data_IF_863540421702
#
_entry.id   IF_863540421702
#
_cell.length_a   1.000
_cell.length_b   1.000
_cell.length_c   1.000
_cell.angle_alpha   90.00
_cell.angle_beta   90.00
_cell.angle_gamma   90.00
#
_symmetry.space_group_name_H-M   'P 1'
#
loop_
_entity.id
_entity.type
_entity.pdbx_description
1 polymer ?
#
# COMPACT_ATOMS: atom_id res chain seq x y z
N UNK A 1 1.77 16.77 5.28
CA UNK A 1 0.10 16.71 5.62
C UNK A 1 -0.19 17.28 7.01
N UNK A 2 -0.69 17.62 7.47
CA UNK A 2 -1.15 18.29 9.38
C UNK A 2 -1.65 16.96 9.46
N UNK A 3 -1.49 16.89 10.95
CA UNK A 3 -2.57 15.44 11.83
C UNK A 3 -3.35 16.64 12.92
N UNK A 4 -4.48 16.43 12.48
CA UNK A 4 -5.62 16.83 13.45
C UNK A 4 -5.51 16.26 14.83
N UNK A 5 -5.23 16.65 16.14
CA UNK A 5 -5.46 16.06 17.14
C UNK A 5 -7.02 16.70 17.61
N UNK A 6 -7.88 15.57 18.26
CA UNK A 6 -8.99 16.11 18.59
C UNK A 6 -8.70 16.06 20.17
N UNK A 7 -9.91 17.52 20.50
CA UNK A 7 -10.12 17.20 21.90
C UNK A 7 -10.41 16.37 22.78
N UNK A 8 -9.79 16.20 23.93
CA UNK A 8 -9.71 15.03 24.81
C UNK A 8 -11.52 15.08 25.59
N UNK A 9 -12.41 15.29 25.05
CA UNK A 9 -13.93 15.14 25.53
C UNK A 9 -14.49 13.79 26.23
N UNK A 10 -13.84 12.73 25.80
CA UNK A 10 -14.34 11.34 26.07
C UNK A 10 -12.77 10.69 26.17
N UNK A 11 -13.03 9.12 26.14
CA UNK A 11 -12.10 8.47 26.52
C UNK A 11 -11.65 7.77 25.27
N UNK A 12 -11.60 7.91 24.18
CA UNK A 12 -12.00 7.35 23.13
C UNK A 12 -11.67 8.64 22.04
N UNK A 13 -11.60 9.63 22.52
CA UNK A 13 -10.96 10.63 21.99
C UNK A 13 -9.90 11.79 22.15
N UNK A 14 -9.41 11.28 23.51
CA UNK A 14 -8.40 11.81 24.34
C UNK A 14 -6.80 11.13 23.59
N UNK A 15 -6.90 9.70 22.68
CA UNK A 15 -6.14 9.87 22.08
C UNK A 15 -6.06 9.16 20.72
N UNK A 16 -7.53 9.81 20.20
CA UNK A 16 -7.52 10.00 18.60
C UNK A 16 -6.94 10.85 17.87
N UNK A 17 -6.38 10.92 16.78
CA UNK A 17 -5.82 12.03 15.75
C UNK A 17 -6.58 10.96 14.21
N UNK A 18 -6.93 12.24 13.47
CA UNK A 18 -6.92 12.11 12.12
C UNK A 18 -6.39 12.92 10.84
N UNK A 19 -6.64 12.64 9.90
CA UNK A 19 -5.79 13.60 8.94
C UNK A 19 -6.96 14.51 8.89
N UNK A 20 -6.21 16.15 8.52
CA UNK A 20 -7.15 16.84 8.16
C UNK A 20 -7.45 17.83 6.84
N UNK A 21 -6.97 16.88 6.17
CA UNK A 21 -7.73 16.59 4.35
C UNK A 21 -7.17 17.94 3.61
N UNK A 22 -6.10 19.29 4.33
CA UNK A 22 -6.18 20.18 3.49
C UNK A 22 -5.88 19.92 2.47
N UNK A 23 -5.04 19.19 1.92
CA UNK A 23 -4.61 19.29 0.24
C UNK A 23 -5.62 18.11 -0.76
N UNK A 24 -6.73 18.30 -0.40
CA UNK A 24 -7.61 17.50 -1.15
C UNK A 24 -8.20 18.50 -2.27
N UNK A 25 -8.68 18.54 -3.10
CA UNK A 25 -9.30 19.80 -3.84
C UNK A 25 -10.41 19.15 -4.42
N UNK A 26 -10.75 18.23 -4.27
CA UNK A 26 -12.28 17.46 -4.82
C UNK A 26 -13.13 16.24 -3.26
N UNK A 27 -14.40 16.49 -3.14
CA UNK A 27 -14.11 15.62 -2.07
C UNK A 27 -15.51 14.54 -2.86
N UNK A 28 -15.49 14.73 -3.68
CA UNK A 28 -16.60 13.38 -5.24
C UNK A 28 -15.65 13.00 -5.80
N UNK A 29 -15.78 11.36 -6.02
CA UNK A 29 -15.20 10.66 -7.19
C UNK A 29 -15.72 11.26 -8.57
N UNK A 30 -14.77 10.55 -9.69
CA UNK A 30 -15.61 11.00 -10.84
C UNK A 30 -15.67 9.88 -10.97
N UNK A 31 -17.15 9.89 -11.29
CA UNK A 31 -18.74 8.76 -11.63
C UNK A 31 -17.85 7.69 -12.30
N UNK A 32 -17.67 7.97 -13.68
CA UNK A 32 -17.45 6.61 -14.59
C UNK A 32 -16.31 6.09 -14.38
N UNK A 33 -14.85 6.75 -13.48
CA UNK A 33 -13.94 5.78 -12.95
C UNK A 33 -14.22 5.13 -11.26
N UNK A 34 -15.52 4.56 -11.18
CA UNK A 34 -15.89 3.97 -9.98
C UNK A 34 -16.65 2.84 -10.06
N UNK A 35 -16.39 1.59 -9.19
CA UNK A 35 -17.02 0.46 -9.90
C UNK A 35 -17.89 0.23 -7.88
N UNK A 36 -19.09 -0.62 -8.00
CA UNK A 36 -19.22 -1.24 -6.83
C UNK A 36 -17.94 -1.99 -5.67
N UNK A 37 -17.94 -1.89 -5.01
CA UNK A 37 -17.15 -2.99 -4.35
C UNK A 37 -17.53 -3.80 -2.95
N UNK A 38 -18.12 -4.90 -3.29
CA UNK A 38 -18.43 -6.12 -2.69
C UNK A 38 -17.66 -6.82 -1.20
N UNK A 39 -18.23 -6.35 -0.14
CA UNK A 39 -17.79 -7.52 0.83
C UNK A 39 -17.82 -8.24 0.78
N UNK A 40 -16.49 -9.41 0.95
CA UNK A 40 -16.93 -11.03 1.14
C UNK A 40 -16.97 -11.70 2.24
N UNK A 41 -16.08 -10.49 3.33
CA UNK A 41 -16.18 -10.99 4.79
C UNK A 41 -15.28 -12.19 5.28
N UNK A 42 -14.25 -11.94 4.26
CA UNK A 42 -12.69 -12.91 4.12
C UNK A 42 -13.26 -14.57 3.96
N UNK A 43 -14.26 -14.53 3.07
CA UNK A 43 -14.71 -15.42 2.40
C UNK A 43 -14.22 -15.60 1.07
N UNK A 44 -14.32 -16.98 1.08
CA UNK A 44 -13.35 -17.86 -0.74
C UNK A 44 -14.75 -17.79 -1.59
N UNK A 45 -14.35 -18.62 -2.75
CA UNK A 45 -15.27 -18.81 -3.66
C UNK A 45 -16.96 -19.70 -2.99
N UNK A 46 -16.51 -20.47 -2.34
CA UNK A 46 -17.13 -22.06 -1.55
C UNK A 46 -17.87 -21.33 -0.14
N UNK A 47 -17.74 -19.71 0.51
CA UNK A 47 -18.44 -19.45 1.34
C UNK A 47 -17.81 -19.96 2.32
N UNK A 48 -16.08 -20.20 2.43
CA UNK A 48 -15.07 -20.68 3.49
C UNK A 48 -14.36 -19.78 3.92
N UNK A 49 -14.22 -19.38 5.32
CA UNK A 49 -13.48 -18.49 6.06
C UNK A 49 -12.26 -18.59 5.59
N UNK A 50 -11.02 -17.93 4.76
CA UNK A 50 -9.94 -18.30 4.17
C UNK A 50 -9.04 -16.92 4.63
N UNK A 51 -9.54 -15.70 4.94
CA UNK A 51 -9.03 -14.40 5.86
C UNK A 51 -9.84 -14.37 6.68
N UNK A 52 -9.33 -14.77 8.37
CA UNK A 52 -10.05 -14.15 9.69
C UNK A 52 -10.08 -13.00 9.95
N UNK A 53 -10.87 -12.60 10.97
CA UNK A 53 -11.26 -11.19 11.40
C UNK A 53 -11.32 -10.28 10.68
N UNK A 54 -12.27 -10.57 9.34
CA UNK A 54 -12.57 -9.63 8.67
C UNK A 54 -14.09 -9.31 8.02
N UNK A 55 -14.30 -8.17 7.83
CA UNK A 55 -16.06 -7.74 7.67
C UNK A 55 -16.98 -7.20 8.76
N UNK A 56 -17.93 -6.53 7.54
CA UNK A 56 -18.88 -5.19 8.22
C UNK A 56 -17.71 -3.66 7.54
N UNK A 57 -17.82 -2.86 8.57
CA UNK A 57 -17.18 -1.73 8.32
C UNK A 57 -17.91 -0.78 6.99
N UNK A 58 -18.01 0.31 7.12
CA UNK A 58 -18.35 1.38 5.85
C UNK A 58 -18.82 1.08 4.51
N UNK A 59 -19.53 0.86 3.68
CA UNK A 59 -19.90 0.62 2.53
C UNK A 59 -19.13 1.49 1.75
N UNK A 60 -18.23 0.95 0.67
CA UNK A 60 -16.94 1.44 0.13
C UNK A 60 -17.34 1.44 -1.30
N UNK A 61 -16.90 2.39 -2.61
CA UNK A 61 -16.76 1.90 -3.92
C UNK A 61 -15.34 2.27 -4.64
N UNK A 62 -14.98 1.26 -5.26
CA UNK A 62 -13.23 1.24 -5.71
C UNK A 62 -13.14 2.16 -6.89
N UNK A 63 -12.25 2.89 -6.88
CA UNK A 63 -11.55 3.19 -8.02
C UNK A 63 -10.66 2.71 -8.38
N UNK A 64 -11.17 3.30 -9.83
CA UNK A 64 -9.96 2.42 -10.82
C UNK A 64 -8.51 3.28 -11.08
N UNK A 65 -7.92 2.67 -10.72
CA UNK A 65 -6.29 3.24 -10.55
C UNK A 65 -5.81 2.64 -11.81
N UNK A 66 -4.70 3.77 -12.67
CA UNK A 66 -4.05 3.30 -13.78
C UNK A 66 -2.34 2.94 -13.20
N UNK A 67 -2.51 1.41 -13.07
CA UNK A 67 -1.26 0.91 -12.83
C UNK A 67 -0.14 0.45 -13.28
N UNK A 68 -0.79 0.59 -15.18
CA UNK A 68 0.18 0.40 -15.79
C UNK A 68 0.57 1.35 -17.00
N UNK A 69 -0.12 2.36 -17.42
CA UNK A 69 0.30 3.44 -17.64
C UNK A 69 0.64 3.41 -19.61
N UNK A 70 1.41 2.27 -19.58
CA UNK A 70 1.82 1.83 -20.99
C UNK A 70 1.13 2.82 -22.33
N UNK A 71 -0.12 2.74 -22.52
CA UNK A 71 -0.62 3.22 -23.41
C UNK A 71 -1.04 4.19 -23.91
N UNK A 72 -0.33 5.13 -22.43
CA UNK A 72 -0.79 6.71 -22.99
C UNK A 72 1.22 7.54 -22.77
N UNK A 73 1.88 6.36 -23.46
CA UNK A 73 3.23 7.30 -23.56
C UNK A 73 3.14 8.38 -24.80
N UNK A 74 3.88 9.76 -24.32
CA UNK A 74 3.92 10.29 -25.10
C UNK A 74 2.70 11.37 -25.19
N UNK A 75 1.15 11.19 -24.37
CA UNK A 75 0.13 11.64 -24.48
C UNK A 75 0.44 12.67 -23.21
N UNK A 76 0.35 14.00 -22.71
CA UNK A 76 0.34 14.76 -21.58
C UNK A 76 -0.71 14.45 -21.27
N UNK A 77 -0.72 14.43 -19.36
CA UNK A 77 -2.11 14.74 -18.60
C UNK A 77 -1.35 16.39 -17.95
N UNK A 78 -2.63 16.67 -17.32
CA UNK A 78 -2.69 17.86 -16.27
C UNK A 78 -3.52 16.93 -15.04
N UNK A 79 -2.95 17.20 -13.98
CA UNK A 79 -3.81 16.83 -12.46
C UNK A 79 -4.81 18.01 -12.31
N UNK A 80 -5.97 17.47 -12.55
CA UNK A 80 -7.50 17.85 -12.24
C UNK A 80 -7.67 17.82 -10.53
N UNK A 81 -7.97 16.85 -10.22
CA UNK A 81 -7.91 17.29 -8.74
C UNK A 81 -7.07 15.78 -7.95
N UNK A 82 -6.90 16.53 -6.42
CA UNK A 82 -6.49 15.75 -5.57
C UNK A 82 -7.32 14.93 -4.71
N UNK A 83 -7.69 13.40 -4.33
CA UNK A 83 -8.83 13.15 -3.73
C UNK A 83 -8.45 12.01 -2.81
N UNK A 84 -9.63 11.45 -2.01
CA UNK A 84 -9.46 10.87 -0.98
C UNK A 84 -10.16 9.44 -1.78
N UNK A 85 -9.24 8.59 -1.33
CA UNK A 85 -9.71 7.08 -1.82
C UNK A 85 -9.38 6.44 0.02
N UNK A 86 -10.98 5.25 0.43
CA UNK A 86 -11.04 4.99 1.28
C UNK A 86 -10.55 3.80 1.48
N UNK A 87 -10.32 3.30 0.27
CA UNK A 87 -9.81 1.92 0.08
C UNK A 87 -8.20 1.77 0.02
N UNK A 88 -7.23 2.50 0.19
CA UNK A 88 -6.46 3.11 0.22
C UNK A 88 -5.51 3.50 1.11
N UNK A 89 -4.47 4.10 1.94
CA UNK A 89 -3.56 4.82 2.33
C UNK A 89 -2.92 5.98 1.79
N UNK A 90 -2.81 6.07 0.36
CA UNK A 90 -2.20 7.08 -0.34
C UNK A 90 -3.44 7.97 -1.13
N UNK A 91 -2.95 8.98 -1.21
CA UNK A 91 -3.96 10.15 -1.91
C UNK A 91 -4.11 9.38 -3.49
N UNK A 92 -4.63 9.97 -4.03
CA UNK A 92 -5.01 10.02 -5.79
C UNK A 92 -5.23 10.99 -6.07
N UNK A 93 -4.74 11.31 -7.56
CA UNK A 93 -4.86 12.16 -8.50
C UNK A 93 -5.44 11.82 -9.69
N UNK A 94 -6.58 12.65 -10.00
CA UNK A 94 -7.16 12.76 -11.21
C UNK A 94 -6.27 13.49 -11.75
N UNK A 95 -5.92 13.09 -13.44
CA UNK A 95 -5.38 13.17 -14.61
C UNK A 95 -6.50 13.29 -15.42
N UNK A 96 -6.51 14.28 -16.26
CA UNK A 96 -7.02 14.80 -17.56
C UNK A 96 -5.88 14.41 -18.33
N UNK A 97 -5.98 13.83 -19.77
CA UNK A 97 -5.26 13.93 -20.43
C UNK A 97 -5.30 14.69 -21.95
N UNK A 98 -4.57 15.05 -22.50
CA UNK A 98 -5.04 15.68 -23.54
C UNK A 98 -5.97 14.92 -24.80
N UNK A 99 -6.01 13.93 -24.86
CA UNK A 99 -6.53 12.93 -25.37
C UNK A 99 -8.18 12.97 -25.13
N UNK A 100 -8.62 13.43 -23.86
CA UNK A 100 -9.54 13.75 -23.23
C UNK A 100 -10.23 12.55 -22.41
N UNK A 101 -9.38 12.13 -22.51
CA UNK A 101 -9.54 10.64 -21.61
C UNK A 101 -8.51 11.18 -19.80
N UNK A 102 -9.74 10.49 -18.99
CA UNK A 102 -9.64 10.48 -17.57
C UNK A 102 -9.29 9.20 -16.81
N UNK A 103 -7.96 9.59 -16.05
CA UNK A 103 -7.42 8.29 -15.12
C UNK A 103 -6.75 8.72 -13.32
N UNK A 104 -6.80 7.92 -13.02
CA UNK A 104 -6.39 8.02 -11.51
C UNK A 104 -5.14 7.14 -11.35
N UNK A 105 -4.25 8.21 -10.56
CA UNK A 105 -2.88 7.70 -10.64
C UNK A 105 -2.84 7.76 -9.34
N UNK A 106 -1.30 6.99 -7.97
CA UNK A 106 -1.21 7.65 -6.77
C UNK A 106 -0.66 8.97 -6.72
N UNK A 107 -1.12 10.00 -5.79
CA UNK A 107 -0.44 10.83 -5.75
C UNK A 107 1.14 10.90 -5.03
N UNK A 108 1.44 11.01 -5.63
CA UNK A 108 2.71 11.23 -5.33
C UNK A 108 3.26 12.30 -4.03
N UNK A 109 4.29 12.16 -3.35
CA UNK A 109 4.20 13.89 -2.45
C UNK A 109 4.96 14.78 -3.51
N UNK A 110 5.07 16.11 -3.35
CA UNK A 110 4.61 17.55 -3.93
C UNK A 110 3.98 17.37 -5.18
N UNK A 111 3.05 16.58 -5.62
CA UNK A 111 2.05 17.40 -6.74
C UNK A 111 1.49 17.47 -6.47
N UNK A 112 0.68 18.61 -7.32
CA UNK A 112 -0.60 19.57 -6.70
C UNK A 112 -1.46 19.68 -7.60
N UNK A 113 -2.52 20.28 -7.84
CA UNK A 113 -3.32 20.59 -8.68
C UNK A 113 -3.09 21.70 -9.80
N UNK A 114 -3.18 21.49 -10.89
CA UNK A 114 -2.58 22.17 -12.49
C UNK A 114 -1.21 21.66 -12.71
N UNK A 115 -0.45 20.42 -11.87
CA UNK A 115 0.74 20.10 -12.59
C UNK A 115 0.73 19.18 -13.80
N UNK A 116 1.66 19.10 -14.54
CA UNK A 116 1.61 18.35 -15.82
C UNK A 116 2.34 16.90 -15.59
N UNK A 117 2.13 15.60 -15.93
CA UNK A 117 2.66 14.55 -15.43
C UNK A 117 2.50 13.64 -17.10
N UNK A 118 3.75 13.03 -17.30
CA UNK A 118 3.93 12.51 -18.65
C UNK A 118 4.22 10.94 -18.42
N UNK A 119 3.97 9.67 -19.58
CA UNK A 119 4.59 8.96 -19.28
C UNK A 119 5.47 8.85 -21.22
N UNK A 120 6.18 7.81 -20.53
CA UNK A 120 7.25 7.14 -21.61
C UNK A 120 8.71 7.30 -21.28
N UNK A 121 9.38 6.57 -22.24
CA UNK A 121 10.85 6.70 -21.99
C UNK A 121 11.94 8.32 -22.15
N UNK A 122 10.90 9.40 -22.92
CA UNK A 122 11.18 10.16 -22.80
C UNK A 122 10.58 11.20 -21.97
N UNK A 123 10.41 11.08 -20.97
CA UNK A 123 9.21 11.90 -20.00
C UNK A 123 10.78 12.27 -19.21
N UNK A 124 10.21 13.70 -18.83
CA UNK A 124 11.01 14.45 -17.96
C UNK A 124 11.43 13.51 -16.21
N UNK A 125 12.29 13.80 -15.49
CA UNK A 125 12.19 12.80 -14.02
C UNK A 125 11.64 13.88 -13.00
N UNK A 126 10.57 14.36 -13.23
CA UNK A 126 9.33 14.94 -12.49
C UNK A 126 8.58 13.89 -11.21
N UNK A 127 8.29 14.04 -10.11
CA UNK A 127 7.53 13.10 -9.28
C UNK A 127 6.05 13.08 -9.84
N UNK A 128 5.87 11.92 -10.27
CA UNK A 128 3.99 11.24 -11.29
C UNK A 128 4.57 11.28 -12.41
N UNK A 129 5.54 11.42 -13.11
CA UNK A 129 6.30 10.58 -14.34
C UNK A 129 6.61 9.14 -14.07
N UNK A 130 5.82 8.65 -15.35
CA UNK A 130 6.21 6.91 -15.22
C UNK A 130 6.96 6.74 -16.41
N UNK A 131 8.05 6.37 -16.01
CA UNK A 131 9.19 5.66 -17.33
C UNK A 131 9.46 4.37 -16.59
N UNK A 132 10.01 3.82 -17.99
CA UNK A 132 10.95 2.49 -17.45
C UNK A 132 12.13 2.87 -16.72
N UNK A 133 12.38 1.86 -15.71
CA UNK A 133 13.95 1.66 -14.76
C UNK A 133 15.19 1.94 -15.58
N UNK A 134 15.33 1.60 -16.65
CA UNK A 134 16.07 1.72 -17.64
C UNK A 134 16.54 3.35 -18.03
N UNK A 135 15.72 4.32 -17.86
CA UNK A 135 15.52 5.59 -18.16
C UNK A 135 15.68 6.46 -17.00
N UNK A 136 15.82 6.13 -15.80
CA UNK A 136 15.57 6.52 -14.42
C UNK A 136 16.90 6.74 -14.09
N UNK A 137 17.41 8.06 -13.68
CA UNK A 137 19.13 7.96 -13.23
C UNK A 137 18.67 6.88 -11.72
N UNK A 138 20.22 6.97 -11.48
CA UNK A 138 20.59 5.93 -10.37
C UNK A 138 20.49 6.86 -9.00
N UNK A 139 19.97 6.58 -7.70
CA UNK A 139 19.81 7.42 -6.58
C UNK A 139 18.22 8.20 -6.49
N UNK A 140 17.97 8.22 -7.92
CA UNK A 140 16.31 8.64 -7.65
C UNK A 140 15.25 7.74 -7.12
N UNK A 141 14.29 8.22 -6.48
CA UNK A 141 12.95 7.20 -5.64
C UNK A 141 12.29 7.62 -6.22
N UNK A 142 11.77 6.19 -6.54
CA UNK A 142 10.57 6.09 -7.37
C UNK A 142 9.55 5.29 -6.57
N UNK A 143 8.36 4.75 -6.92
CA UNK A 143 7.24 4.39 -6.05
C UNK A 143 6.20 3.51 -7.51
N UNK A 144 4.83 2.70 -7.06
CA UNK A 144 4.24 2.14 -7.93
C UNK A 144 5.50 1.64 -9.27
N UNK A 145 5.98 0.10 -8.56
CA UNK A 145 7.11 -0.20 -9.40
C UNK A 145 6.67 -1.44 -9.92
N UNK A 146 6.62 -1.87 -11.19
CA UNK A 146 6.64 -3.04 -11.65
C UNK A 146 7.13 -4.44 -11.50
N UNK A 147 7.00 -5.11 -11.31
CA UNK A 147 8.06 -6.86 -10.87
C UNK A 147 8.11 -7.29 -12.58
N UNK A 148 7.57 -7.18 -13.13
CA UNK A 148 7.60 -7.67 -14.57
C UNK A 148 6.96 -6.86 -15.61
N UNK A 149 7.74 -6.25 -16.73
CA UNK A 149 6.91 -5.46 -17.90
C UNK A 149 5.66 -5.83 -18.46
N UNK A 150 4.81 -4.51 -18.04
CA UNK A 150 3.45 -4.71 -18.54
C UNK A 150 2.50 -5.45 -17.57
N UNK A 151 2.89 -5.79 -15.82
CA UNK A 151 2.33 -6.33 -15.47
C UNK A 151 1.68 -5.46 -14.39
N UNK A 152 1.67 -4.41 -14.83
CA UNK A 152 1.48 -2.81 -13.90
C UNK A 152 1.62 -2.68 -12.25
N UNK A 153 2.04 -2.18 -11.89
CA UNK A 153 2.43 -1.39 -10.35
C UNK A 153 2.20 -2.21 -9.28
N UNK A 154 3.07 -2.62 -8.55
CA UNK A 154 2.94 -4.07 -7.35
C UNK A 154 3.62 -3.51 -6.53
N UNK A 155 5.01 -2.28 -6.44
CA UNK A 155 5.60 -2.19 -5.26
C UNK A 155 5.48 -0.72 -5.19
N UNK A 156 5.50 -0.51 -3.81
CA UNK A 156 5.50 0.66 -3.42
C UNK A 156 3.88 1.67 -3.47
N UNK A 157 3.39 1.33 -3.25
CA UNK A 157 1.75 1.57 -3.41
C UNK A 157 1.10 2.43 -2.44
N UNK A 158 1.77 1.63 -1.38
CA UNK A 158 1.39 2.63 0.46
C UNK A 158 1.36 3.84 0.39
N UNK A 159 0.90 4.55 1.44
CA UNK A 159 1.45 5.97 1.61
C UNK A 159 2.67 6.43 1.97
N UNK A 160 3.60 7.28 2.07
CA UNK A 160 4.78 6.94 2.78
C UNK A 160 5.63 6.43 2.01
N UNK A 161 5.27 5.64 0.80
CA UNK A 161 6.28 4.32 0.30
C UNK A 161 7.22 4.80 -1.16
N UNK A 162 8.61 4.66 -0.84
CA UNK A 162 9.22 5.24 -2.18
C UNK A 162 10.76 3.94 -1.59
N UNK A 163 11.21 3.90 -3.29
CA UNK A 163 12.06 2.77 -3.47
C UNK A 163 13.33 3.55 -4.05
N UNK A 164 14.41 3.23 -3.53
CA UNK A 164 15.41 3.52 -4.65
C UNK A 164 15.87 2.80 -5.37
N UNK A 165 16.38 3.48 -6.58
CA UNK A 165 17.34 2.91 -7.96
C UNK A 165 18.99 2.92 -7.17
N UNK A 166 19.44 1.79 -6.69
CA UNK A 166 20.91 1.37 -6.71
C UNK A 166 21.51 1.36 -7.89
N UNK A 167 21.22 0.51 -8.72
CA UNK A 167 22.25 0.28 -10.00
C UNK A 167 21.76 -0.46 -10.95
N UNK A 168 21.80 -0.32 -12.21
CA UNK A 168 21.44 -0.62 -13.17
C UNK A 168 22.66 -1.63 -14.14
N UNK A 169 22.60 -2.94 -14.47
CA UNK A 169 23.66 -3.69 -14.80
C UNK A 169 22.56 -5.22 -15.25
N UNK A 170 23.12 -5.19 -16.80
CA UNK A 170 22.93 -6.67 -16.73
C UNK A 170 21.76 -7.16 -17.61
N UNK A 171 20.67 -5.65 -17.92
CA UNK A 171 19.11 -5.39 -18.29
C UNK A 171 18.36 -5.91 -17.12
N UNK A 172 18.50 -5.83 -15.80
CA UNK A 172 18.09 -5.61 -14.21
C UNK A 172 18.80 -4.35 -13.61
N UNK A 173 17.29 -3.51 -13.02
CA UNK A 173 17.17 -2.51 -12.18
C UNK A 173 17.42 -3.34 -10.66
N UNK A 174 18.33 -2.51 -9.60
CA UNK A 174 18.86 -3.40 -8.43
C UNK A 174 18.28 -1.86 -7.44
N UNK A 175 16.81 -2.38 -6.62
CA UNK A 175 15.72 -1.51 -5.94
C UNK A 175 16.14 -1.71 -4.52
N UNK A 176 15.98 -0.88 -3.61
CA UNK A 176 16.58 -0.65 -2.41
C UNK A 176 14.97 -0.35 -1.78
N UNK A 177 14.46 -1.49 -1.24
CA UNK A 177 12.78 -1.33 -0.70
C UNK A 177 12.79 -0.82 0.97
N UNK A 178 11.83 0.04 1.02
CA UNK A 178 11.42 0.58 2.66
C UNK A 178 12.35 -1.12 3.85
N UNK A 179 11.86 -1.97 3.75
CA UNK A 179 12.63 -3.16 4.27
C UNK A 179 14.10 -3.53 4.39
N UNK A 180 14.69 -2.02 3.80
CA UNK A 180 16.37 -2.83 3.20
C UNK A 180 16.45 -3.99 2.45
N UNK A 181 15.95 -4.88 2.20
CA UNK A 181 15.76 -5.88 1.21
C UNK A 181 16.41 -5.24 -0.25
N UNK A 182 17.64 -5.42 -0.93
CA UNK A 182 17.70 -5.30 -2.42
C UNK A 182 17.34 -6.17 -3.08
N UNK A 183 16.45 -5.98 -4.36
CA UNK A 183 16.29 -6.92 -5.18
C UNK A 183 16.32 -6.80 -6.66
N UNK A 184 16.30 -7.37 -7.18
CA UNK A 184 16.85 -7.19 -9.26
C UNK A 184 15.10 -7.18 -9.51
N UNK A 185 14.82 -5.93 -10.43
CA UNK A 185 13.85 -6.41 -11.37
C UNK A 185 14.31 -5.82 -12.93
N UNK A 186 13.77 -6.43 -13.69
CA UNK A 186 13.42 -6.29 -15.14
C UNK A 186 14.07 -4.53 -15.97
N UNK A 187 14.77 -4.28 -16.03
CA UNK A 187 14.57 -2.37 -16.42
C UNK A 187 14.24 -1.90 -17.46
N UNK A 188 12.91 -2.59 -18.22
CA UNK A 188 12.06 -2.34 -18.90
C UNK A 188 11.19 -2.32 -17.85
N UNK A 189 10.71 -2.66 -16.66
CA UNK A 189 10.05 -2.65 -15.96
C UNK A 189 9.60 -0.97 -15.57
N UNK A 190 8.22 -0.44 -15.98
CA UNK A 190 8.38 0.74 -15.37
C UNK A 190 8.00 0.69 -13.61
N UNK A 191 8.13 2.51 -13.80
CA UNK A 191 7.85 3.11 -12.31
C UNK A 191 7.95 5.02 -12.10
N UNK A 192 6.99 4.98 -11.55
CA UNK A 192 7.01 6.26 -11.45
C UNK A 192 7.99 6.79 -10.15
N UNK A 193 8.22 8.28 -10.73
CA UNK A 193 9.27 9.11 -9.58
C UNK A 193 8.57 9.52 -8.67
N UNK A 194 9.42 10.04 -7.66
CA UNK A 194 9.10 10.39 -6.28
C UNK A 194 8.66 9.35 -5.02
N UNK A 195 7.86 9.94 -4.19
CA UNK A 195 7.62 8.78 -3.27
C UNK A 195 5.89 8.78 -3.12
N UNK A 196 5.13 7.88 -2.33
CA UNK A 196 3.86 8.29 -2.28
C UNK A 196 3.44 9.19 -1.24
N UNK A 197 2.56 10.44 -1.56
CA UNK A 197 2.19 11.25 -0.49
C UNK A 197 1.52 10.07 0.58
N UNK A 198 1.16 11.12 1.62
CA UNK A 198 0.14 11.26 2.60
C UNK A 198 1.20 10.41 3.34
N UNK A 199 2.39 10.72 3.74
CA UNK A 199 3.46 9.57 4.94
C UNK A 199 3.15 9.77 5.64
N UNK A 200 2.44 10.85 7.05
CA UNK A 200 1.98 10.58 8.31
C UNK A 200 0.80 9.67 8.11
N UNK A 201 0.35 9.03 7.62
CA UNK A 201 -1.26 8.26 7.36
C UNK A 201 -0.69 7.13 8.83
N UNK A 202 1.05 6.79 8.86
CA UNK A 202 0.89 5.58 9.93
C UNK A 202 1.03 6.12 11.45
N UNK A 203 0.62 7.51 11.31
CA UNK A 203 0.96 8.48 12.92
C UNK A 203 -0.43 8.24 13.69
N UNK A 204 -2.10 8.24 12.23
CA UNK A 204 -2.76 8.52 12.90
C UNK A 204 -3.14 7.56 13.85
N UNK A 205 -3.59 8.20 14.99
CA UNK A 205 -3.91 7.32 16.16
C UNK A 205 -5.61 7.12 16.36
N UNK A 206 -6.16 5.98 16.08
CA UNK A 206 -7.44 5.76 15.76
C UNK A 206 -8.57 6.02 17.42
N UNK A 207 -7.87 5.78 18.52
CA UNK A 207 -8.18 6.05 19.79
C UNK A 207 -9.27 4.97 20.03
N UNK A 208 -10.00 4.42 19.67
CA UNK A 208 -11.12 3.43 20.18
C UNK A 208 -11.56 2.11 18.69
N UNK A 209 -11.58 1.11 19.53
CA UNK A 209 -11.96 -0.44 18.98
C UNK A 209 -12.82 -0.19 17.88
N UNK A 210 -14.10 0.94 18.42
CA UNK A 210 -15.15 1.19 16.95
C UNK A 210 -14.52 1.74 15.77
N UNK A 211 -13.88 2.12 15.68
CA UNK A 211 -12.96 2.93 13.95
C UNK A 211 -12.34 1.75 13.77
N UNK A 212 -11.72 0.88 14.49
CA UNK A 212 -11.07 -0.56 13.68
C UNK A 212 -12.26 -1.17 12.88
N UNK A 213 -13.33 -1.32 13.55
CA UNK A 213 -14.78 -1.54 13.47
C UNK A 213 -15.26 -1.23 12.13
N UNK A 214 -15.20 -0.14 11.60
CA UNK A 214 -15.69 0.97 10.95
C UNK A 214 -14.93 0.74 9.67
N UNK A 215 -13.49 0.17 9.97
CA UNK A 215 -12.75 -0.08 8.46
C UNK A 215 -13.11 -1.58 8.31
N UNK A 216 -13.42 -2.28 8.83
CA UNK A 216 -13.93 -3.71 8.41
C UNK A 216 -13.06 -4.66 9.00
N UNK A 217 -12.58 -4.18 10.11
CA UNK A 217 -11.61 -5.00 11.02
C UNK A 217 -12.77 -5.79 12.20
N UNK A 218 -12.80 -7.00 12.52
CA UNK A 218 -13.12 -7.70 13.52
C UNK A 218 -12.39 -8.35 14.70
N UNK A 219 -12.93 -8.23 15.99
CA UNK A 219 -12.22 -8.11 17.22
C UNK A 219 -11.74 -9.50 16.90
N UNK A 220 -10.02 -10.15 17.39
CA UNK A 220 -9.21 -10.66 17.51
C UNK A 220 -8.82 -11.24 18.87
N UNK A 221 -9.14 -12.41 19.15
CA UNK A 221 -8.83 -13.16 21.05
C UNK A 221 -7.57 -13.77 20.57
N UNK A 222 -6.18 -13.56 21.10
CA UNK A 222 -5.04 -14.55 21.10
C UNK A 222 -4.80 -15.56 21.75
N UNK A 223 -4.72 -15.98 20.98
CA UNK A 223 -4.28 -18.17 21.15
C UNK A 223 -4.28 -18.61 22.41
N UNK A 224 -3.27 -17.19 23.53
CA UNK A 224 -3.32 -17.52 24.94
C UNK A 224 -4.59 -17.66 25.85
N UNK A 225 -5.40 -16.90 25.33
CA UNK A 225 -6.93 -16.81 25.78
C UNK A 225 -7.58 -17.80 25.30
N UNK A 226 -7.15 -18.68 24.37
CA UNK A 226 -8.27 -19.73 24.22
C UNK A 226 -8.25 -21.33 24.90
N UNK A 227 -8.82 -22.14 24.67
CA UNK A 227 -8.73 -23.38 25.42
C UNK A 227 -7.95 -24.36 24.56
N UNK A 228 -7.07 -25.24 25.27
CA UNK A 228 -6.38 -26.05 24.18
C UNK A 228 -6.80 -26.87 22.89
N UNK A 229 -8.15 -26.74 22.60
CA UNK A 229 -8.89 -27.25 21.73
C UNK A 229 -8.63 -26.05 20.38
N UNK A 230 -8.86 -25.07 20.69
CA UNK A 230 -9.28 -24.07 20.33
C UNK A 230 -7.44 -23.21 18.78
N UNK A 231 -6.52 -23.65 20.25
CA UNK A 231 -5.53 -23.11 19.92
C UNK A 231 -3.64 -24.01 20.55
N UNK A 232 -2.87 -23.81 19.96
CA UNK A 232 -1.92 -24.39 20.41
C UNK A 232 -1.13 -23.97 21.56
N UNK A 233 -1.43 -22.87 21.79
CA UNK A 233 -1.15 -21.91 22.76
C UNK A 233 -2.05 -22.27 24.07
N UNK A 234 -3.60 -22.19 23.69
CA UNK A 234 -4.32 -22.87 24.80
C UNK A 234 -4.22 -23.22 25.58
N UNK A 235 -5.10 -22.87 27.35
CA UNK A 235 -5.14 -23.51 28.41
C UNK A 235 -4.31 -23.15 29.25
N UNK A 236 -4.38 -23.61 30.48
CA UNK A 236 -4.12 -22.78 31.87
C UNK A 236 -4.89 -22.18 32.63
N UNK A 237 -4.20 -22.09 33.89
CA UNK A 237 -5.36 -21.60 34.67
C UNK A 237 -4.83 -19.93 35.08
N UNK A 238 -5.90 -19.14 34.84
CA UNK A 238 -5.30 -17.42 34.75
C UNK A 238 -4.53 -17.05 33.55
N UNK A 239 -3.77 -16.43 34.31
CA UNK A 239 -2.68 -15.67 33.01
C UNK A 239 -1.28 -16.75 32.86
N UNK A 240 -1.79 -17.90 32.46
CA UNK A 240 -0.72 -18.93 31.95
C UNK A 240 0.07 -18.44 30.68
N UNK A 241 1.57 -18.82 30.48
CA UNK A 241 2.25 -18.49 29.44
C UNK A 241 1.89 -19.54 29.02
N UNK A 242 2.09 -19.27 27.00
CA UNK A 242 1.86 -20.54 25.87
C UNK A 242 2.69 -21.37 26.10
N UNK A 243 3.49 -21.48 27.34
CA UNK A 243 4.13 -23.68 27.26
C UNK A 243 5.14 -23.11 26.17
N UNK A 244 5.36 -22.54 24.93
CA UNK A 244 5.68 -23.13 23.67
C UNK A 244 6.57 -22.06 22.85
N UNK A 245 6.96 -22.27 21.76
CA UNK A 245 7.75 -20.96 20.86
C UNK A 245 6.21 -20.37 20.71
N UNK A 246 5.85 -19.36 19.84
CA UNK A 246 4.91 -18.56 19.07
C UNK A 246 4.65 -19.01 17.86
N UNK A 247 3.26 -19.81 18.00
CA UNK A 247 2.83 -20.58 16.67
C UNK A 247 1.54 -19.85 16.54
N UNK A 248 1.25 -20.39 15.29
CA UNK A 248 -0.08 -19.92 14.23
C UNK A 248 -1.08 -20.68 14.71
N UNK A 249 -2.70 -20.25 14.54
CA UNK A 249 -3.87 -21.95 15.19
C UNK A 249 -3.63 -23.32 14.62
N UNK A 250 -2.58 -23.20 13.39
CA UNK A 250 -2.55 -24.18 12.34
C UNK A 250 -0.84 -24.45 12.90
N UNK A 251 -0.24 -24.45 14.02
CA UNK A 251 1.00 -25.02 14.89
C UNK A 251 2.36 -24.36 14.14
N UNK A 252 2.20 -23.05 12.86
CA UNK A 252 3.28 -22.82 12.35
C UNK A 252 3.54 -21.57 12.93
N UNK A 253 5.22 -21.92 12.98
CA UNK A 253 6.06 -21.21 13.59
C UNK A 253 5.70 -19.82 13.12
N UNK A 254 6.09 -18.87 14.39
CA UNK A 254 5.87 -16.88 13.70
C UNK A 254 7.31 -16.62 12.79
N UNK A 255 6.99 -16.12 12.55
CA UNK A 255 8.23 -15.09 12.04
C UNK A 255 9.07 -16.01 10.23
N UNK A 256 8.66 -16.79 10.74
CA UNK A 256 9.09 -17.83 8.90
C UNK A 256 7.78 -18.05 8.01
N UNK A 257 7.22 -16.89 7.43
CA UNK A 257 5.98 -17.07 6.61
C UNK A 257 6.63 -17.48 5.08
N UNK A 258 7.86 -16.77 4.98
CA UNK A 258 8.36 -16.85 3.50
C UNK A 258 8.58 -18.28 3.35
N UNK A 259 7.61 -19.01 1.99
CA UNK A 259 8.27 -20.01 1.51
C UNK A 259 9.53 -20.86 1.09
N UNK A 260 10.08 -21.40 1.57
CA UNK A 260 11.88 -21.98 1.14
C UNK A 260 11.77 -22.35 -0.12
N UNK A 261 12.97 -21.87 -1.00
CA UNK A 261 13.23 -22.37 -2.43
C UNK A 261 11.76 -21.51 -3.58
N UNK A 262 11.40 -20.58 -3.27
CA UNK A 262 11.08 -19.63 -3.82
C UNK A 262 11.40 -18.73 -5.33
N UNK A 263 10.87 -19.54 -6.72
CA UNK A 263 11.59 -18.78 -7.95
C UNK A 263 12.19 -17.25 -7.89
N UNK A 264 11.16 -16.76 -7.02
CA UNK A 264 11.75 -15.19 -6.66
C UNK A 264 12.95 -15.19 -6.03
N UNK A 265 13.76 -15.82 -5.25
CA UNK A 265 14.55 -15.92 -4.24
C UNK A 265 16.19 -15.36 -5.00
N UNK A 266 16.27 -16.03 -6.20
CA UNK A 266 16.86 -15.26 -7.19
C UNK A 266 17.04 -14.15 -7.98
N UNK A 267 15.82 -12.88 -7.32
CA UNK A 267 15.83 -11.80 -7.65
C UNK A 267 15.98 -11.19 -6.34
N UNK A 268 16.36 -11.80 -5.00
CA UNK A 268 16.70 -11.18 -4.02
C UNK A 268 18.47 -11.00 -3.84
N UNK A 269 19.10 -9.77 -3.99
CA UNK A 269 20.41 -9.81 -3.93
C UNK A 269 20.67 -9.79 -2.28
N UNK A 270 20.03 -8.99 -1.55
CA UNK A 270 20.57 -8.90 0.04
C UNK A 270 19.07 -8.94 0.28
N UNK A 271 19.06 -9.70 1.23
CA UNK A 271 17.53 -9.95 1.96
C UNK A 271 17.88 -8.78 3.47
N UNK A 272 16.82 -8.53 4.26
CA UNK A 272 16.95 -7.59 4.80
C UNK A 272 17.57 -7.82 6.24
N UNK A 273 18.62 -7.07 6.98
CA UNK A 273 19.74 -7.75 8.11
C UNK A 273 18.22 -7.96 9.21
N UNK A 274 19.02 -9.03 10.08
CA UNK A 274 18.11 -8.97 11.58
C UNK A 274 18.18 -7.88 12.31
N UNK A 275 17.17 -7.49 12.47
CA UNK A 275 17.23 -6.36 13.47
C UNK A 275 18.12 -6.88 14.69
N UNK A 276 19.01 -6.25 15.23
CA UNK A 276 20.13 -6.50 16.51
C UNK A 276 18.24 -6.22 17.41
N UNK A 277 18.19 -7.26 18.18
CA UNK A 277 17.56 -7.53 19.60
C UNK A 277 18.74 -6.00 20.72
#
# INVERSE_FOLDING_TARGET
MAIRKYKPTTPGRRGASGADFAEITRGEPEKSLVRPLHSRGGRNVHGRITARHQGGGHKRAYRLIDFRRADKDGVPAKVAHLEYDPNRTARIALLHYADGEKRYILCPEGLSQGDRVENGPGADIRPGNCLPLRNIPTGTVVHAIELRPGGGAKIARSAGSGVQLLAKEGGFAQLRMPSGEIRRVDAACRATVGEVGNSEQGNIKLGKAGRSRWKGRRPQVRGVAMNPVDHPLGGGEGKSSGGRHPVSPWGKPEGRTRQANKSSDRMIVRRRGKKKR
#
